data_IF_755261455019
#
_entry.id   IF_755261455019
#
_cell.length_a   1.000
_cell.length_b   1.000
_cell.length_c   1.000
_cell.angle_alpha   90.00
_cell.angle_beta   90.00
_cell.angle_gamma   90.00
#
_symmetry.space_group_name_H-M   'P 1'
#
loop_
_entity.id
_entity.type
_entity.pdbx_description
1 polymer ?
#
# COMPACT_ATOMS: atom_id res chain seq x y z
N UNK A 1 9.24 -0.95 13.87
CA UNK A 1 8.18 0.47 13.49
C UNK A 1 8.43 0.25 11.78
N UNK A 2 6.93 1.15 11.30
CA UNK A 2 7.11 1.17 10.16
C UNK A 2 8.06 2.11 9.72
N UNK A 3 8.87 2.45 7.99
CA UNK A 3 9.47 2.69 7.54
C UNK A 3 9.36 4.30 7.48
N UNK A 4 9.09 4.91 7.84
CA UNK A 4 8.27 6.36 7.92
C UNK A 4 9.49 7.93 8.00
N UNK A 5 10.54 7.39 8.00
CA UNK A 5 11.74 8.39 7.84
C UNK A 5 13.08 7.43 7.50
N UNK A 6 13.74 8.64 6.25
CA UNK A 6 15.15 8.54 5.58
C UNK A 6 16.07 8.50 7.14
N UNK A 7 15.56 9.27 7.77
CA UNK A 7 16.75 9.57 9.17
C UNK A 7 17.15 8.60 9.84
N UNK A 8 15.83 7.84 10.10
CA UNK A 8 15.61 6.72 10.75
C UNK A 8 17.06 5.63 10.72
N UNK A 9 18.12 5.10 11.95
CA UNK A 9 18.95 4.45 11.34
C UNK A 9 18.67 3.10 11.22
N UNK A 10 17.30 2.80 11.91
CA UNK A 10 16.83 1.19 11.76
C UNK A 10 16.28 1.04 10.68
N UNK A 11 15.26 2.37 9.86
CA UNK A 11 14.37 1.63 8.71
C UNK A 11 14.97 2.65 7.60
N UNK A 12 15.49 3.26 7.68
CA UNK A 12 16.25 4.44 6.54
C UNK A 12 16.37 3.92 5.39
N UNK A 13 17.34 2.80 5.37
CA UNK A 13 17.42 1.84 4.45
C UNK A 13 16.02 1.32 3.79
N UNK A 14 14.86 1.48 4.46
CA UNK A 14 13.70 0.96 3.46
C UNK A 14 13.06 2.31 3.35
N UNK A 15 13.48 3.44 3.28
CA UNK A 15 12.27 4.36 2.73
C UNK A 15 13.57 5.41 1.48
N UNK A 16 13.29 5.51 0.51
CA UNK A 16 13.93 5.69 -0.86
C UNK A 16 12.92 6.99 -1.01
N UNK A 17 13.87 8.68 -0.90
CA UNK A 17 13.61 9.42 -1.62
C UNK A 17 13.40 9.72 -2.68
N UNK A 18 12.22 10.27 -3.30
CA UNK A 18 11.83 10.79 -4.79
C UNK A 18 12.34 11.72 -5.01
N UNK A 19 12.57 12.83 -3.77
CA UNK A 19 13.19 14.38 -4.64
C UNK A 19 11.96 15.00 -4.22
N UNK A 20 10.90 14.95 -3.46
CA UNK A 20 10.07 16.03 -3.48
C UNK A 20 10.25 16.66 -2.41
N UNK A 21 10.35 18.14 -2.23
CA UNK A 21 10.74 19.38 -1.41
C UNK A 21 9.78 19.94 -1.27
N UNK A 22 8.09 19.48 -1.73
CA UNK A 22 6.78 20.51 -1.43
C UNK A 22 6.03 19.68 -0.13
N UNK A 23 4.73 20.01 -0.39
CA UNK A 23 3.90 19.68 0.79
C UNK A 23 3.01 18.68 -0.47
N UNK A 24 2.58 18.75 -1.77
CA UNK A 24 2.08 17.81 -2.50
C UNK A 24 3.20 16.63 -2.82
N UNK A 25 3.50 15.98 -1.69
CA UNK A 25 4.23 14.58 -1.94
C UNK A 25 3.10 13.50 -1.75
N UNK A 26 3.48 12.34 -2.19
CA UNK A 26 3.06 11.73 -2.18
C UNK A 26 3.49 10.26 -1.74
N UNK A 27 3.30 8.98 -1.48
CA UNK A 27 3.90 7.29 -1.17
C UNK A 27 3.57 6.19 -1.79
N UNK A 28 4.72 5.73 -2.28
CA UNK A 28 4.04 4.07 -2.49
C UNK A 28 4.60 3.16 -1.61
N UNK A 29 3.76 2.02 -0.70
CA UNK A 29 4.25 1.12 0.08
C UNK A 29 4.08 -0.15 -0.62
N UNK A 30 5.37 -0.88 -0.45
CA UNK A 30 5.79 -2.39 -0.42
C UNK A 30 5.50 -2.90 0.61
N UNK A 31 4.38 -3.83 0.72
CA UNK A 31 4.49 -4.80 1.94
C UNK A 31 4.37 -6.13 1.75
N UNK A 32 4.84 -7.01 2.60
CA UNK A 32 4.79 -8.31 2.60
C UNK A 32 4.34 -9.11 3.65
N UNK A 33 3.08 -9.55 2.78
CA UNK A 33 1.81 -9.81 3.90
C UNK A 33 2.04 -11.47 4.27
N UNK A 34 2.18 -11.42 5.74
CA UNK A 34 2.59 -12.87 6.28
C UNK A 34 2.41 -13.14 7.82
N UNK A 35 2.40 -14.25 8.30
CA UNK A 35 2.06 -13.88 9.79
C UNK A 35 3.67 -13.64 10.16
N UNK A 36 4.27 -13.88 10.09
CA UNK A 36 5.95 -13.07 10.73
C UNK A 36 6.14 -12.18 10.01
N UNK A 37 5.61 -11.33 9.17
CA UNK A 37 5.55 -9.73 8.23
C UNK A 37 4.58 -9.09 8.77
N UNK A 38 3.45 -8.62 7.94
CA UNK A 38 2.84 -7.53 7.85
C UNK A 38 1.31 -8.58 8.30
N UNK A 39 0.91 -8.46 9.12
CA UNK A 39 -0.46 -8.67 9.45
C UNK A 39 -1.72 -8.19 10.38
N UNK A 40 -3.05 -8.18 10.10
CA UNK A 40 -3.93 -7.73 10.68
C UNK A 40 -4.35 -8.79 12.15
N UNK A 41 -4.37 -8.17 13.05
CA UNK A 41 -5.22 -7.93 14.70
C UNK A 41 -6.32 -8.07 14.85
N UNK A 42 -6.76 -8.88 15.55
CA UNK A 42 -8.08 -8.14 16.18
C UNK A 42 -8.13 -8.85 17.98
N UNK A 43 -8.69 -7.67 18.69
CA UNK A 43 -8.76 -7.24 19.54
C UNK A 43 -8.89 -8.83 20.25
N UNK A 44 -8.96 -9.54 21.44
CA UNK A 44 -9.13 -10.77 22.05
C UNK A 44 -10.55 -10.70 22.87
N UNK A 45 -11.45 -11.40 22.35
CA UNK A 45 -12.90 -11.73 22.43
C UNK A 45 -13.72 -10.65 21.81
N UNK A 46 -12.95 -10.35 20.55
CA UNK A 46 -13.98 -9.72 20.10
C UNK A 46 -14.77 -10.25 18.91
N UNK A 47 -15.82 -10.44 18.34
CA UNK A 47 -15.63 -10.82 17.05
C UNK A 47 -15.30 -10.38 16.13
N UNK A 48 -14.59 -10.89 15.09
CA UNK A 48 -13.84 -10.97 13.69
C UNK A 48 -14.65 -10.30 12.79
N UNK A 49 -14.47 -9.22 11.91
CA UNK A 49 -14.78 -8.76 10.64
C UNK A 49 -15.95 -7.49 10.94
N UNK A 50 -16.57 -7.12 9.81
CA UNK A 50 -17.54 -6.23 9.85
C UNK A 50 -18.95 -6.58 10.66
N UNK A 51 -19.32 -5.97 11.80
CA UNK A 51 -20.43 -6.05 12.25
C UNK A 51 -21.04 -5.18 12.13
N UNK A 52 -22.45 -5.68 11.58
CA UNK A 52 -23.66 -4.80 11.09
C UNK A 52 -25.02 -4.79 11.81
N UNK A 53 -25.55 -3.77 12.39
CA UNK A 53 -26.54 -3.50 13.92
C UNK A 53 -27.34 -2.45 13.45
N UNK A 54 -28.77 -3.05 12.77
CA UNK A 54 -29.78 -2.67 12.40
C UNK A 54 -30.34 -1.93 13.52
N UNK A 55 -30.61 -0.56 13.60
CA UNK A 55 -31.47 0.01 14.94
C UNK A 55 -32.75 0.60 14.63
N UNK A 56 -33.29 0.29 13.80
CA UNK A 56 -34.21 1.19 12.83
C UNK A 56 -34.26 2.26 12.97
N UNK A 57 -35.87 2.93 13.08
CA UNK A 57 -36.00 4.46 12.40
C UNK A 57 -35.74 5.14 14.43
N UNK A 58 -34.89 6.01 13.69
CA UNK A 58 -34.64 7.20 15.04
C UNK A 58 -34.72 8.20 14.69
N UNK A 59 -35.28 9.07 15.60
CA UNK A 59 -35.83 10.97 15.70
C UNK A 59 -33.88 11.69 15.16
N UNK A 60 -33.85 12.25 14.62
CA UNK A 60 -32.44 12.66 13.67
C UNK A 60 -33.22 14.63 13.98
N UNK A 61 -32.33 15.43 14.28
CA UNK A 61 -32.36 16.71 14.12
C UNK A 61 -31.38 17.46 13.75
N UNK A 62 -31.62 18.37 12.29
CA UNK A 62 -31.02 18.78 11.63
C UNK A 62 -29.89 19.91 12.14
N UNK A 63 -29.05 20.70 11.64
CA UNK A 63 -28.48 22.13 11.93
C UNK A 63 -29.82 23.08 12.37
N UNK A 64 -31.04 22.68 11.63
CA UNK A 64 -32.03 23.76 11.97
C UNK A 64 -32.71 23.93 12.90
N UNK A 65 -32.72 22.57 14.17
CA UNK A 65 -33.39 22.01 14.86
C UNK A 65 -34.48 21.30 14.61
N UNK A 66 -35.21 20.99 13.02
CA UNK A 66 -36.33 20.21 12.82
C UNK A 66 -35.92 18.79 12.88
N UNK A 67 -36.85 18.46 13.73
CA UNK A 67 -36.42 16.85 14.04
C UNK A 67 -37.72 16.23 12.91
N UNK A 68 -36.70 14.85 12.45
CA UNK A 68 -37.68 13.96 11.73
C UNK A 68 -37.22 12.71 12.04
N UNK A 69 -37.94 11.48 10.95
CA UNK A 69 -37.58 10.55 11.26
C UNK A 69 -36.31 10.05 10.34
N UNK A 70 -35.31 9.21 10.30
CA UNK A 70 -34.64 8.47 9.82
C UNK A 70 -34.19 6.88 10.07
N UNK A 71 -33.90 5.88 9.49
CA UNK A 71 -33.30 4.81 9.52
C UNK A 71 -31.72 4.79 9.85
N UNK A 72 -31.78 4.10 11.45
CA UNK A 72 -30.08 4.13 11.35
C UNK A 72 -29.57 2.71 11.62
N UNK A 73 -28.25 2.93 10.95
CA UNK A 73 -27.48 1.41 10.81
C UNK A 73 -26.29 2.09 11.55
N UNK A 74 -25.80 0.92 12.67
CA UNK A 74 -24.21 1.12 12.68
C UNK A 74 -23.40 -0.07 12.31
N UNK A 75 -22.21 0.26 11.83
CA UNK A 75 -21.06 -0.24 11.19
C UNK A 75 -20.30 -0.44 12.20
N UNK A 76 -19.43 -1.59 12.41
CA UNK A 76 -18.21 -1.52 13.80
C UNK A 76 -17.12 -2.53 13.07
N UNK A 77 -16.01 -2.38 12.63
CA UNK A 77 -14.95 -3.16 12.70
C UNK A 77 -13.54 -2.95 13.39
N UNK A 78 -13.27 -3.65 14.34
CA UNK A 78 -12.26 -3.51 15.32
C UNK A 78 -10.80 -4.24 14.65
N UNK A 79 -10.27 -3.76 13.72
CA UNK A 79 -8.67 -4.56 13.25
C UNK A 79 -7.70 -3.34 13.57
N UNK A 80 -6.25 -4.04 14.06
CA UNK A 80 -5.02 -3.86 13.96
C UNK A 80 -4.43 -4.29 13.31
N UNK A 81 -3.41 -3.98 12.78
CA UNK A 81 -2.20 -3.50 12.02
C UNK A 81 -1.02 -3.60 12.51
N UNK A 82 -0.47 -4.79 12.38
CA UNK A 82 1.47 -5.53 12.87
C UNK A 82 2.21 -5.63 12.03
N UNK A 83 3.27 -4.90 12.42
CA UNK A 83 4.53 -5.43 11.43
C UNK A 83 5.59 -6.31 12.29
N UNK A 84 6.11 -7.01 12.57
CA UNK A 84 7.04 -8.08 13.21
C UNK A 84 7.75 -7.59 12.85
N UNK A 85 8.72 -7.37 11.74
CA UNK A 85 9.84 -7.20 11.24
C UNK A 85 9.44 -5.88 9.93
N UNK A 86 10.16 -4.62 10.43
CA UNK A 86 10.28 -3.46 9.46
C UNK A 86 11.06 -4.01 8.52
N UNK A 87 12.03 -4.56 7.91
CA UNK A 87 12.53 -5.25 7.04
C UNK A 87 11.49 -5.61 5.78
N UNK A 88 10.27 -6.26 5.65
CA UNK A 88 8.90 -6.06 5.12
C UNK A 88 8.21 -5.55 4.63
N UNK A 89 8.40 -3.81 5.38
CA UNK A 89 7.74 -3.42 4.46
C UNK A 89 9.03 -1.91 3.84
N UNK A 90 8.49 -1.40 2.52
CA UNK A 90 9.60 -0.79 2.12
C UNK A 90 8.38 0.65 1.59
N UNK A 91 9.09 1.70 1.73
CA UNK A 91 8.66 3.24 1.50
C UNK A 91 9.19 3.88 0.12
N UNK A 92 8.64 4.25 -0.52
CA UNK A 92 9.24 5.30 -1.67
C UNK A 92 8.47 6.16 -1.51
N UNK A 93 8.79 7.59 -0.70
CA UNK A 93 8.40 8.79 -0.03
C UNK A 93 8.85 10.14 -0.61
N UNK A 94 8.10 11.20 -1.05
CA UNK A 94 8.29 12.43 -1.47
C UNK A 94 8.32 12.18 -2.97
N UNK A 95 7.70 11.80 -3.29
CA UNK A 95 6.62 11.75 -5.09
C UNK A 95 6.30 13.19 -4.89
N UNK A 96 6.73 13.72 -5.68
CA UNK A 96 6.19 15.13 -5.78
C UNK A 96 4.69 14.80 -7.03
N UNK A 97 4.20 15.15 -6.53
CA UNK A 97 2.45 14.87 -7.52
C UNK A 97 2.60 16.11 -8.69
N UNK A 98 2.62 17.12 -8.16
CA UNK A 98 2.76 18.41 -9.29
C UNK A 98 3.71 18.06 -10.30
N UNK A 99 4.71 17.31 -9.96
CA UNK A 99 6.02 17.61 -11.02
C UNK A 99 6.16 16.48 -11.35
N UNK A 100 5.25 15.56 -11.38
CA UNK A 100 5.18 13.78 -12.02
C UNK A 100 5.21 13.81 -13.63
N UNK A 101 4.90 15.16 -14.19
CA UNK A 101 4.53 15.72 -15.79
C UNK A 101 5.76 15.93 -16.04
N UNK A 102 6.38 17.17 -15.71
CA UNK A 102 7.78 17.55 -15.97
C UNK A 102 8.99 16.61 -16.11
N UNK A 103 10.21 17.73 -16.28
CA UNK A 103 11.35 16.97 -17.15
C UNK A 103 11.91 16.81 -15.11
N UNK A 104 11.86 17.01 -13.96
CA UNK A 104 11.63 16.81 -13.28
C UNK A 104 11.07 15.81 -12.25
N UNK A 105 10.29 15.29 -13.25
CA UNK A 105 10.08 13.59 -13.15
C UNK A 105 10.84 12.99 -11.89
N UNK A 106 9.78 12.13 -11.16
CA UNK A 106 10.13 11.22 -10.35
C UNK A 106 10.26 10.05 -11.09
N UNK A 107 11.49 8.86 -11.49
CA UNK A 107 11.63 7.91 -12.07
C UNK A 107 10.98 6.86 -11.45
N UNK A 108 9.83 6.58 -10.99
CA UNK A 108 9.01 5.59 -10.24
C UNK A 108 9.38 4.12 -10.29
N UNK A 109 9.51 3.76 -11.97
CA UNK A 109 10.37 2.54 -12.11
C UNK A 109 11.51 2.22 -11.81
N UNK A 110 12.83 3.21 -11.70
CA UNK A 110 13.88 3.09 -10.86
C UNK A 110 13.54 3.06 -9.26
N UNK A 111 13.08 3.75 -8.72
CA UNK A 111 12.88 3.40 -7.47
C UNK A 111 11.87 2.20 -6.86
N UNK A 112 10.75 1.94 -7.94
CA UNK A 112 10.67 0.70 -7.09
C UNK A 112 11.57 -0.42 -7.63
N UNK A 113 12.06 -0.62 -8.72
CA UNK A 113 13.00 -1.54 -8.60
C UNK A 113 14.20 -1.62 -7.66
N UNK A 114 15.04 -0.65 -7.70
CA UNK A 114 15.63 -0.08 -5.68
C UNK A 114 14.87 -0.33 -4.61
N UNK A 115 13.63 -0.71 -4.41
CA UNK A 115 12.91 -0.63 -3.48
C UNK A 115 12.55 -2.47 -3.81
N UNK A 116 12.52 -2.77 -4.89
CA UNK A 116 12.45 -4.47 -4.50
C UNK A 116 13.37 -5.30 -3.99
N UNK A 117 14.46 -4.82 -4.62
CA UNK A 117 15.74 -5.43 -4.11
C UNK A 117 16.27 -5.01 -2.47
N UNK A 118 15.91 -3.98 -1.97
CA UNK A 118 15.85 -3.91 -0.66
C UNK A 118 15.13 -5.35 0.09
N UNK A 119 14.16 -5.60 0.12
CA UNK A 119 13.18 -6.64 0.95
C UNK A 119 13.71 -7.66 0.92
N UNK A 120 14.25 -8.22 2.05
CA UNK A 120 14.82 -9.79 2.48
C UNK A 120 14.45 -10.85 1.24
N UNK A 121 12.76 -11.19 0.98
CA UNK A 121 12.79 -11.75 0.02
C UNK A 121 12.93 -12.08 -1.07
N UNK A 122 13.62 -12.29 -2.09
CA UNK A 122 13.82 -11.97 -3.61
C UNK A 122 12.43 -11.48 -4.31
N UNK A 123 12.28 -10.57 -5.35
CA UNK A 123 11.10 -9.83 -6.13
C UNK A 123 10.50 -10.77 -7.08
N UNK A 124 11.08 -11.89 -7.33
CA UNK A 124 10.12 -12.90 -8.42
C UNK A 124 9.91 -13.97 -7.04
N UNK A 125 8.70 -14.03 -6.97
CA UNK A 125 7.47 -14.50 -6.21
C UNK A 125 7.93 -15.99 -7.02
N UNK A 126 8.35 -16.69 -8.56
CA UNK A 126 8.56 -17.74 -8.45
C UNK A 126 10.17 -18.60 -7.94
N UNK A 127 10.98 -17.39 -8.00
CA UNK A 127 12.18 -17.93 -7.12
C UNK A 127 12.27 -17.81 -5.58
N UNK A 128 11.58 -17.38 -5.12
CA UNK A 128 11.37 -17.36 -3.15
C UNK A 128 10.56 -18.46 -3.15
N UNK A 129 9.77 -19.22 -4.06
CA UNK A 129 8.76 -20.63 -4.53
C UNK A 129 9.83 -21.88 -3.93
N UNK A 130 10.89 -21.50 -4.78
CA UNK A 130 11.85 -22.66 -5.72
C UNK A 130 12.67 -23.17 -4.79
N UNK A 131 13.04 -22.55 -3.69
CA UNK A 131 13.74 -23.02 -2.66
C UNK A 131 13.66 -23.49 -1.24
N UNK A 132 12.18 -23.13 -1.12
CA UNK A 132 11.74 -24.07 -0.16
C UNK A 132 11.07 -25.02 -0.34
N UNK A 133 11.20 -25.80 0.24
CA UNK A 133 10.36 -27.59 0.06
C UNK A 133 9.26 -27.71 0.83
N UNK A 134 9.15 -27.24 1.42
CA UNK A 134 8.16 -27.49 2.45
C UNK A 134 6.66 -25.94 2.38
N UNK A 135 5.75 -26.62 2.56
CA UNK A 135 4.50 -26.16 2.40
C UNK A 135 4.22 -24.87 3.31
N UNK A 136 5.17 -25.05 4.41
CA UNK A 136 4.74 -24.56 5.53
C UNK A 136 5.65 -23.34 5.57
N UNK A 137 7.02 -23.28 5.01
CA UNK A 137 7.78 -22.19 4.94
C UNK A 137 7.01 -21.37 3.73
N UNK A 138 6.61 -21.39 2.90
CA UNK A 138 5.39 -20.83 1.85
C UNK A 138 4.51 -20.24 2.47
N UNK A 139 3.86 -20.71 3.14
CA UNK A 139 2.72 -20.03 3.90
C UNK A 139 3.88 -18.73 4.86
N UNK A 140 4.23 -18.81 5.22
CA UNK A 140 5.11 -17.83 6.22
C UNK A 140 5.62 -16.96 5.19
N UNK A 141 6.87 -16.97 4.48
CA UNK A 141 7.26 -15.91 3.53
C UNK A 141 6.25 -14.88 3.22
N UNK A 142 5.08 -14.93 3.39
CA UNK A 142 4.09 -14.13 2.43
C UNK A 142 3.86 -13.64 1.25
N UNK A 143 3.06 -12.62 1.40
CA UNK A 143 2.71 -12.06 -0.25
C UNK A 143 3.00 -10.85 -0.16
N UNK A 144 4.17 -10.48 -1.53
CA UNK A 144 4.31 -8.92 -1.59
C UNK A 144 3.42 -8.41 -2.43
N UNK A 145 2.95 -7.27 -1.95
CA UNK A 145 1.76 -6.19 -2.55
C UNK A 145 2.65 -4.82 -2.30
N UNK A 146 2.26 -4.02 -3.62
CA UNK A 146 2.18 -2.96 -3.87
C UNK A 146 1.05 -1.97 -3.34
N UNK A 147 1.33 -0.69 -2.73
CA UNK A 147 0.04 0.28 -2.46
C UNK A 147 0.38 1.61 -3.04
N UNK A 148 -0.59 2.41 -4.38
CA UNK A 148 0.01 3.73 -4.53
C UNK A 148 -1.21 4.03 -4.88
N UNK A 149 -1.44 5.51 -4.55
CA UNK A 149 -2.73 6.43 -4.97
C UNK A 149 -2.99 6.15 -6.18
N UNK A 150 -3.98 6.36 -7.05
CA UNK A 150 -4.83 6.38 -8.24
C UNK A 150 -3.35 7.52 -9.08
N UNK A 151 -3.21 8.33 -8.77
CA UNK A 151 -2.69 9.73 -9.53
C UNK A 151 -1.33 9.08 -9.84
N UNK A 152 -0.52 8.74 -9.03
CA UNK A 152 1.03 7.77 -9.06
C UNK A 152 0.76 7.02 -10.05
N UNK A 153 -0.24 5.31 -9.64
CA UNK A 153 -0.51 4.65 -10.87
C UNK A 153 -0.52 5.37 -12.10
N UNK A 154 -1.31 5.89 -12.11
CA UNK A 154 -1.56 6.89 -13.57
C UNK A 154 -0.26 7.12 -14.26
N UNK A 155 0.41 8.07 -13.90
CA UNK A 155 1.90 8.41 -13.65
C UNK A 155 2.33 6.99 -14.10
N UNK A 156 2.48 5.95 -13.21
CA UNK A 156 3.65 4.77 -13.65
C UNK A 156 3.32 4.41 -14.62
N UNK A 157 2.08 4.21 -15.31
CA UNK A 157 1.39 3.32 -16.71
C UNK A 157 1.96 4.55 -17.64
N UNK A 158 2.06 5.77 -17.89
CA UNK A 158 2.57 6.89 -18.55
C UNK A 158 3.75 6.52 -18.97
N UNK A 159 4.65 6.61 -17.44
CA UNK A 159 5.90 6.41 -17.60
C UNK A 159 6.69 5.15 -18.23
N UNK A 160 6.03 3.95 -18.15
CA UNK A 160 5.45 2.54 -18.72
C UNK A 160 5.61 2.62 -20.09
N UNK A 161 4.76 3.60 -20.86
CA UNK A 161 4.68 3.48 -22.15
C UNK A 161 5.57 4.14 -22.78
N UNK A 162 6.60 5.26 -21.62
CA UNK A 162 7.15 6.17 -22.73
C UNK A 162 9.06 4.84 -22.96
N UNK A 163 8.91 3.75 -22.04
CA UNK A 163 9.96 3.09 -22.15
C UNK A 163 9.74 1.69 -22.71
N UNK A 164 10.93 1.50 -23.86
CA UNK A 164 11.10 0.65 -24.78
C UNK A 164 11.06 -1.03 -24.07
N UNK A 165 11.08 -1.12 -22.94
CA UNK A 165 11.68 -2.52 -22.25
C UNK A 165 11.26 -2.04 -20.69
N UNK A 166 9.56 -1.60 -20.11
CA UNK A 166 8.95 -2.40 -18.80
C UNK A 166 8.40 -3.30 -18.66
N UNK A 167 8.83 -3.73 -17.86
CA UNK A 167 7.75 -4.81 -17.28
C UNK A 167 6.79 -4.76 -16.44
N UNK A 168 6.00 -3.87 -16.74
CA UNK A 168 4.36 -3.72 -16.43
C UNK A 168 3.76 -4.84 -17.57
N UNK A 169 2.59 -5.44 -16.92
CA UNK A 169 1.87 -6.41 -17.59
C UNK A 169 0.93 -6.65 -16.89
N UNK A 170 -0.29 -6.40 -17.42
CA UNK A 170 -1.60 -6.84 -17.40
C UNK A 170 -1.95 -8.23 -16.96
N UNK A 171 -2.14 -8.50 -16.17
CA UNK A 171 -2.46 -10.24 -15.73
C UNK A 171 -3.90 -10.43 -15.29
N UNK A 172 -4.33 -11.18 -16.17
CA UNK A 172 -5.68 -11.83 -15.50
C UNK A 172 -5.53 -12.48 -14.53
N UNK A 173 -6.17 -11.72 -13.44
CA UNK A 173 -6.21 -12.89 -12.10
C UNK A 173 -7.29 -13.21 -11.98
N UNK A 174 -8.09 -14.47 -11.42
CA UNK A 174 -9.71 -14.85 -11.70
C UNK A 174 -10.62 -13.66 -12.37
N UNK A 175 -10.24 -13.90 -13.66
CA UNK A 175 -11.41 -12.96 -14.57
C UNK A 175 -11.23 -11.16 -14.75
N UNK A 176 -10.34 -11.16 -13.32
CA UNK A 176 -10.11 -9.54 -13.07
C UNK A 176 -8.68 -8.92 -13.76
N UNK A 177 -8.36 -8.31 -14.68
CA UNK A 177 -7.09 -7.66 -14.93
C UNK A 177 -6.59 -6.59 -13.49
N UNK A 178 -5.43 -7.21 -13.70
CA UNK A 178 -4.70 -6.62 -12.43
C UNK A 178 -3.34 -6.23 -13.26
N UNK A 179 -2.59 -4.68 -13.26
CA UNK A 179 -1.61 -4.07 -13.28
C UNK A 179 -0.87 -4.55 -12.24
N UNK A 180 0.45 -5.74 -12.70
CA UNK A 180 1.29 -6.13 -12.27
C UNK A 180 2.74 -5.42 -12.51
N UNK A 181 3.65 -5.20 -11.71
CA UNK A 181 5.05 -4.76 -11.65
C UNK A 181 6.16 -5.99 -11.54
N UNK A 182 6.72 -6.65 -12.33
CA UNK A 182 7.18 -7.93 -12.14
C UNK A 182 7.14 -8.99 -11.55
N UNK A 183 5.69 -9.24 -11.67
CA UNK A 183 4.70 -10.45 -10.75
C UNK A 183 4.09 -9.58 -9.59
N UNK A 184 4.30 -8.79 -9.11
CA UNK A 184 3.73 -8.40 -7.92
C UNK A 184 2.56 -7.13 -8.31
N UNK A 185 1.48 -8.00 -7.72
CA UNK A 185 0.51 -7.02 -8.32
C UNK A 185 0.34 -5.58 -7.80
N UNK A 186 -0.13 -4.59 -8.57
CA UNK A 186 -0.73 -2.76 -7.74
C UNK A 186 -1.69 -2.85 -7.49
N UNK A 187 -1.91 -2.11 -6.03
CA UNK A 187 -3.11 -2.27 -5.40
C UNK A 187 -3.37 -0.58 -5.42
N UNK A 188 -4.52 -0.15 -5.68
CA UNK A 188 -4.80 1.13 -6.06
C UNK A 188 -5.26 1.57 -4.40
N UNK A 189 -4.77 2.52 -3.54
CA UNK A 189 -5.06 2.82 -2.38
C UNK A 189 -5.62 4.13 -2.47
N UNK A 190 -6.73 4.84 -2.03
CA UNK A 190 -7.14 6.08 -2.11
C UNK A 190 -6.60 6.61 -1.39
N UNK A 191 -6.89 6.13 0.06
CA UNK A 191 -6.21 6.71 1.42
C UNK A 191 -4.88 6.63 1.52
N UNK A 192 -4.01 6.68 0.71
CA UNK A 192 -2.57 7.76 0.68
C UNK A 192 -2.85 9.15 0.12
N UNK A 193 -2.55 10.20 0.66
CA UNK A 193 -2.92 11.52 0.49
C UNK A 193 -1.71 11.69 -0.64
N UNK A 194 -1.65 12.91 -1.11
CA UNK A 194 -1.33 13.44 -2.19
C UNK A 194 -0.63 14.98 -1.58
N UNK A 195 -1.03 15.01 -0.33
CA UNK A 195 -0.51 16.24 0.44
C UNK A 195 0.14 16.05 1.67
N UNK A 196 1.32 15.11 1.18
CA UNK A 196 2.26 14.66 2.73
C UNK A 196 3.26 15.58 2.52
N UNK A 197 3.51 15.90 3.78
CA UNK A 197 4.74 16.59 4.24
C UNK A 197 6.41 15.88 3.66
N UNK A 198 7.00 16.85 3.73
CA UNK A 198 8.43 16.10 3.38
C UNK A 198 8.63 14.93 4.41
N UNK A 199 9.13 14.25 3.98
CA UNK A 199 10.02 13.07 4.66
C UNK A 199 11.47 13.89 5.16
N UNK A 200 11.77 13.28 6.06
CA UNK A 200 13.46 14.04 6.59
C UNK A 200 13.69 12.48 6.58
#
# INVERSE_FOLDING_TARGET
>A
ALPISTSNSQTANNVLDGGGTSNTNTSIWICTWGNDTFHGTFPKGKITGLQHRDMGEWPVTDSAGNTYQAYRDHFKWEIGLVLRDWRYAFRVANIDVTQLTGVSAANLINLLVRGLYRLPTAPSTASAIQTSDTPEVRANMGRVVMYANRVVRTYLDLQAMNKTNVLLRLEEFDGKVVTTFRGIPIRTCDAILNNEAQVS
#
